data_IF_199016627524
#
_entry.id   IF_199016627524
#
_cell.length_a   1.000
_cell.length_b   1.000
_cell.length_c   1.000
_cell.angle_alpha   90.00
_cell.angle_beta   90.00
_cell.angle_gamma   90.00
#
_symmetry.space_group_name_H-M   'P 1'
#
loop_
_entity.id
_entity.type
_entity.pdbx_description
1 polymer ?
#
# COMPACT_ATOMS: atom_id res chain seq x y z
N UNK A 1 -21.42 7.26 -5.72
CA UNK A 1 -20.07 5.80 -6.11
C UNK A 1 -19.61 6.09 -6.71
N UNK A 2 -17.98 6.11 -6.86
CA UNK A 2 -17.05 6.02 -7.83
C UNK A 2 -17.41 4.75 -8.78
N UNK A 3 -17.00 4.18 -9.71
CA UNK A 3 -16.93 2.89 -10.08
C UNK A 3 -15.40 2.67 -10.66
N UNK A 4 -15.14 1.30 -10.10
CA UNK A 4 -13.77 1.21 -10.04
C UNK A 4 -13.33 1.34 -10.95
N UNK A 5 -12.01 1.51 -11.47
CA UNK A 5 -11.47 1.76 -12.83
C UNK A 5 -11.20 0.01 -13.34
N UNK A 6 -11.27 0.10 -14.81
CA UNK A 6 -10.63 -1.17 -14.92
C UNK A 6 -9.33 -1.06 -15.09
N UNK A 7 -9.16 -2.64 -14.63
CA UNK A 7 -7.85 -3.60 -14.17
C UNK A 7 -6.52 -2.17 -15.20
N UNK A 8 -6.81 -2.68 -16.50
CA UNK A 8 -5.83 -2.16 -17.23
C UNK A 8 -5.48 -0.53 -17.65
N UNK A 9 -6.54 0.58 -16.99
CA UNK A 9 -6.47 1.99 -16.63
C UNK A 9 -5.38 1.81 -15.02
N UNK A 10 -6.25 0.93 -14.31
CA UNK A 10 -5.33 1.26 -12.80
C UNK A 10 -3.55 1.11 -13.35
N UNK A 11 -3.40 0.11 -14.27
CA UNK A 11 -1.72 -0.38 -14.17
C UNK A 11 -1.36 0.49 -14.91
N UNK A 12 -2.52 1.02 -15.91
CA UNK A 12 -1.32 2.57 -16.48
C UNK A 12 -1.29 3.89 -14.80
N UNK A 13 -2.16 4.19 -14.69
CA UNK A 13 -1.98 4.84 -13.42
C UNK A 13 -0.72 4.89 -12.39
N UNK A 14 -1.01 3.01 -11.91
CA UNK A 14 0.02 2.53 -11.09
C UNK A 14 2.04 2.75 -11.51
N UNK A 15 1.57 2.83 -13.08
CA UNK A 15 2.91 2.74 -13.78
C UNK A 15 3.44 4.15 -14.26
N UNK A 16 2.37 5.35 -14.07
CA UNK A 16 3.20 6.37 -14.20
C UNK A 16 3.58 6.83 -12.74
N UNK A 17 2.72 6.71 -11.65
CA UNK A 17 3.19 7.36 -10.52
C UNK A 17 4.78 6.40 -9.85
N UNK A 18 5.23 5.19 -10.41
CA UNK A 18 6.13 3.93 -9.90
C UNK A 18 7.40 4.97 -10.71
N UNK A 19 6.70 5.39 -12.03
CA UNK A 19 7.81 6.50 -12.53
C UNK A 19 8.22 7.84 -12.10
N UNK A 20 7.10 8.66 -11.60
CA UNK A 20 7.50 9.85 -11.20
C UNK A 20 8.36 9.62 -9.83
N UNK A 21 7.57 8.54 -8.79
CA UNK A 21 8.14 8.45 -7.45
C UNK A 21 9.60 7.63 -7.63
N UNK A 22 10.12 7.03 -8.56
CA UNK A 22 11.23 6.84 -9.14
C UNK A 22 12.41 8.03 -9.11
N UNK A 23 11.77 8.68 -9.96
CA UNK A 23 12.47 10.05 -10.82
C UNK A 23 12.60 11.31 -10.05
N UNK A 24 11.68 11.20 -9.03
CA UNK A 24 11.54 12.68 -8.28
C UNK A 24 11.64 12.27 -6.61
N UNK A 25 12.87 11.47 -6.41
CA UNK A 25 12.99 11.32 -4.76
C UNK A 25 11.66 10.91 -3.85
N UNK A 26 10.74 10.61 -4.44
CA UNK A 26 9.77 9.49 -4.34
C UNK A 26 8.59 10.74 -3.89
N UNK A 27 8.25 11.78 -4.65
CA UNK A 27 7.71 13.14 -4.87
C UNK A 27 6.63 12.29 -6.28
N UNK A 28 5.35 12.60 -5.86
CA UNK A 28 4.59 12.52 -6.98
C UNK A 28 3.95 13.99 -7.14
N UNK A 29 4.75 14.81 -8.24
CA UNK A 29 4.08 15.94 -8.34
C UNK A 29 2.69 16.76 -9.84
N UNK A 30 2.21 15.06 -10.11
CA UNK A 30 1.56 15.34 -11.01
C UNK A 30 0.06 13.93 -11.29
N UNK A 31 -1.03 14.26 -11.34
CA UNK A 31 -2.11 12.80 -11.08
C UNK A 31 -2.49 13.42 -10.71
N UNK A 32 -3.60 12.32 -10.22
CA UNK A 32 -4.55 11.65 -8.98
C UNK A 32 -3.75 11.66 -7.61
N UNK A 33 -2.44 11.36 -7.36
CA UNK A 33 -1.45 11.31 -6.48
C UNK A 33 -0.92 12.50 -5.91
N UNK A 34 -0.82 13.30 -6.90
CA UNK A 34 0.00 14.53 -6.82
C UNK A 34 -0.41 15.03 -4.83
N UNK A 35 0.90 14.96 -4.84
CA UNK A 35 0.83 15.50 -3.22
C UNK A 35 1.06 14.05 -2.19
N UNK A 36 0.75 13.18 -2.33
CA UNK A 36 0.36 12.12 -1.65
C UNK A 36 1.55 11.51 -1.19
N UNK A 37 1.93 11.26 0.30
CA UNK A 37 2.96 10.50 0.89
C UNK A 37 2.53 8.92 0.63
N UNK A 38 3.41 8.50 -0.58
CA UNK A 38 3.58 6.66 -0.80
C UNK A 38 4.80 5.97 -0.97
N UNK A 39 4.49 4.67 -0.40
CA UNK A 39 6.04 3.64 -0.45
C UNK A 39 5.20 3.04 -1.85
N UNK A 40 6.24 2.27 -1.87
CA UNK A 40 6.13 1.75 -3.56
C UNK A 40 6.60 0.15 -2.60
N UNK A 41 5.49 -0.80 -2.59
CA UNK A 41 5.53 -1.96 -2.36
C UNK A 41 5.80 -3.28 -3.61
N UNK A 42 6.64 -3.90 -3.42
CA UNK A 42 6.97 -4.59 -4.46
C UNK A 42 6.55 -6.24 -4.43
N UNK A 43 5.58 -7.10 -4.73
CA UNK A 43 5.36 -8.35 -4.05
C UNK A 43 5.58 -8.92 -5.91
N UNK A 44 5.61 -10.32 -4.57
CA UNK A 44 6.01 -11.63 -6.19
C UNK A 44 3.76 -12.29 -6.27
N UNK A 45 3.29 -12.20 -7.49
CA UNK A 45 2.29 -12.38 -7.92
C UNK A 45 2.23 -14.12 -7.06
N UNK A 46 0.85 -14.50 -6.39
CA UNK A 46 0.65 -15.74 -6.00
C UNK A 46 0.55 -16.58 -7.13
N UNK A 47 -0.02 -16.89 -7.86
CA UNK A 47 -0.32 -17.69 -9.21
C UNK A 47 0.97 -17.54 -10.45
N UNK A 48 1.21 -16.32 -10.48
CA UNK A 48 2.37 -15.96 -11.92
C UNK A 48 3.25 -16.07 -11.65
N UNK A 49 3.48 -16.09 -10.19
CA UNK A 49 5.36 -15.62 -9.75
C UNK A 49 6.46 -14.35 -10.15
N UNK A 50 5.08 -13.42 -10.78
CA UNK A 50 6.04 -12.22 -11.83
C UNK A 50 5.94 -11.26 -10.17
N UNK A 51 6.92 -10.51 -10.59
CA UNK A 51 6.40 -9.11 -9.72
C UNK A 51 5.81 -8.54 -10.17
N UNK A 52 5.05 -7.59 -8.84
CA UNK A 52 4.02 -6.71 -9.01
C UNK A 52 4.68 -5.42 -8.31
N UNK A 53 4.18 -4.12 -8.70
CA UNK A 53 4.81 -2.95 -7.98
C UNK A 53 3.49 -2.20 -7.70
N UNK A 54 3.29 -1.74 -6.23
CA UNK A 54 1.68 -0.91 -6.14
C UNK A 54 2.16 0.06 -5.07
N UNK A 55 1.72 1.40 -5.51
CA UNK A 55 2.02 2.45 -4.67
C UNK A 55 1.12 3.10 -4.16
N UNK A 56 1.59 2.76 -2.77
CA UNK A 56 0.10 2.47 -1.23
C UNK A 56 0.84 3.90 -0.15
N UNK A 57 -0.47 4.22 -0.01
CA UNK A 57 -0.25 5.54 1.23
C UNK A 57 0.07 4.24 2.22
N UNK A 58 0.66 5.34 3.78
CA UNK A 58 0.78 4.46 4.53
C UNK A 58 1.38 5.35 5.70
N UNK A 59 1.44 4.43 6.56
CA UNK A 59 2.08 5.25 8.04
C UNK A 59 3.05 4.84 8.86
N UNK A 60 3.63 5.13 10.09
CA UNK A 60 4.87 4.65 10.52
C UNK A 60 4.08 4.19 11.74
N UNK A 61 4.46 2.42 12.84
CA UNK A 61 4.57 2.25 13.59
C UNK A 61 5.94 1.94 13.98
N UNK A 62 6.79 2.87 14.93
CA UNK A 62 7.85 3.26 15.32
C UNK A 62 8.76 2.77 13.70
N UNK A 63 9.77 1.51 13.96
CA UNK A 63 10.81 1.30 13.08
C UNK A 63 9.66 0.81 11.14
N UNK A 64 8.38 0.01 11.94
CA UNK A 64 7.50 -0.26 11.05
C UNK A 64 7.08 0.47 9.90
N UNK A 65 6.68 -0.05 8.53
CA UNK A 65 5.38 0.65 8.24
C UNK A 65 4.42 0.12 7.43
N UNK A 66 3.36 0.64 8.08
CA UNK A 66 1.97 -0.27 7.80
C UNK A 66 0.81 0.51 6.98
N UNK A 67 0.30 -0.13 5.88
CA UNK A 67 -0.25 -0.50 4.76
C UNK A 67 -1.55 -0.69 4.69
N UNK A 68 -2.94 -0.22 4.64
CA UNK A 68 -3.42 -1.10 4.56
C UNK A 68 -4.37 -1.44 3.41
N UNK A 69 -4.95 -2.72 3.05
CA UNK A 69 -5.50 -3.42 1.91
C UNK A 69 -7.07 -2.96 1.61
N UNK A 70 -6.98 -1.72 1.37
CA UNK A 70 -8.47 -0.68 1.55
C UNK A 70 -9.16 -1.19 0.43
N UNK A 71 -8.34 -0.89 -1.11
CA UNK A 71 -8.65 -1.21 -2.42
C UNK A 71 -10.04 -0.48 -2.54
N UNK A 72 -10.13 0.93 -2.10
CA UNK A 72 -11.24 2.12 -2.16
C UNK A 72 -12.83 1.61 -1.37
N UNK A 73 -12.62 0.50 -0.32
CA UNK A 73 -13.70 -0.16 0.10
C UNK A 73 -14.45 -0.81 -0.71
N UNK A 74 -13.83 -1.41 -1.45
CA UNK A 74 -14.22 -2.30 -2.48
C UNK A 74 -14.84 -3.27 -1.92
N UNK A 75 -15.58 -4.60 -2.52
CA UNK A 75 -15.88 -5.74 -1.53
C UNK A 75 -14.59 -6.88 -1.63
N UNK A 76 -13.98 -6.38 -2.73
CA UNK A 76 -13.13 -7.81 -2.50
C UNK A 76 -11.44 -7.28 -2.26
N UNK A 77 -10.20 -7.79 -1.72
CA UNK A 77 -9.15 -7.66 -1.13
C UNK A 77 -8.18 -6.78 -2.47
N UNK A 78 -7.54 -6.15 -2.48
CA UNK A 78 -6.05 -5.61 -3.93
C UNK A 78 -5.44 -7.15 -3.66
N UNK A 79 -5.34 -7.11 -5.46
CA UNK A 79 -4.02 -8.67 -5.65
C UNK A 79 -2.74 -8.48 -4.37
N UNK A 80 -2.35 -7.24 -4.44
CA UNK A 80 -1.23 -7.70 -3.77
C UNK A 80 -1.37 -7.95 -2.43
N UNK A 81 -2.42 -8.25 -1.79
CA UNK A 81 -2.91 -8.49 -0.40
C UNK A 81 -2.79 -10.16 -0.73
N UNK A 82 -3.40 -10.65 -1.54
CA UNK A 82 -2.94 -11.90 -2.04
C UNK A 82 -1.51 -12.54 -2.18
N UNK A 83 -0.84 -11.95 -2.85
CA UNK A 83 0.36 -11.83 -3.26
C UNK A 83 1.34 -11.82 -1.74
N UNK A 84 0.93 -10.77 -0.73
CA UNK A 84 1.77 -11.03 0.48
C UNK A 84 1.31 -12.12 1.54
N UNK A 85 0.05 -13.06 0.95
CA UNK A 85 -0.04 -14.14 1.93
C UNK A 85 0.67 -15.38 1.76
N UNK A 86 0.49 -15.11 0.15
CA UNK A 86 1.48 -16.65 -0.12
C UNK A 86 2.94 -16.30 -0.49
N UNK A 87 3.59 -15.13 -0.76
CA UNK A 87 4.76 -14.80 -0.04
C UNK A 87 5.10 -12.57 0.56
N UNK A 88 5.40 -13.76 1.59
CA UNK A 88 5.13 -12.61 3.11
C UNK A 88 6.78 -11.87 3.05
N UNK A 89 7.85 -12.01 2.05
CA UNK A 89 9.17 -11.37 1.84
C UNK A 89 8.75 -10.36 1.07
N UNK A 90 8.65 -9.29 0.96
CA UNK A 90 8.11 -8.22 -0.18
C UNK A 90 9.49 -7.17 0.09
N UNK A 91 9.78 -6.40 -1.22
CA UNK A 91 10.09 -5.22 -1.38
C UNK A 91 9.83 -3.73 -1.27
N UNK A 92 10.37 -2.46 -0.66
CA UNK A 92 9.80 -1.48 0.26
C UNK A 92 10.38 -0.35 -0.58
N UNK A 93 9.90 0.49 -1.59
CA UNK A 93 10.65 2.11 -1.33
C UNK A 93 9.82 3.15 -0.79
N UNK A 94 10.81 3.71 -0.45
CA UNK A 94 10.39 5.01 0.43
C UNK A 94 11.36 6.49 -0.05
N UNK A 95 11.05 7.89 0.36
CA UNK A 95 11.49 8.35 -0.44
C UNK A 95 12.04 8.67 1.31
N UNK A 96 13.63 9.31 1.11
CA UNK A 96 14.45 9.55 2.50
C UNK A 96 15.17 10.74 2.02
N UNK A 97 16.09 11.47 2.60
CA UNK A 97 16.40 12.92 2.73
C UNK A 97 17.43 13.13 1.43
N UNK A 98 18.11 11.33 1.06
CA UNK A 98 18.85 11.70 0.26
C UNK A 98 18.49 10.81 -1.30
N UNK A 99 17.44 10.20 -1.07
CA UNK A 99 16.76 9.83 -2.08
C UNK A 99 15.69 8.61 -2.07
N UNK A 100 15.84 7.96 -2.89
CA UNK A 100 14.72 6.65 -2.89
C UNK A 100 15.79 5.66 -2.00
N UNK A 101 14.54 4.77 -0.95
CA UNK A 101 15.20 4.08 -0.27
C UNK A 101 14.86 2.74 -0.46
N UNK A 102 15.77 1.74 -0.46
CA UNK A 102 14.87 0.40 -1.08
C UNK A 102 15.56 -1.11 0.09
N UNK A 103 14.20 -1.11 0.65
CA UNK A 103 14.92 -2.23 1.63
C UNK A 103 13.94 -3.38 1.26
N UNK A 104 14.11 -5.41 1.92
CA UNK A 104 12.83 -5.92 1.99
C UNK A 104 12.91 -6.09 3.31
N UNK A 105 11.53 -6.14 3.03
CA UNK A 105 10.44 -6.52 4.57
C UNK A 105 9.97 -7.95 4.85
N UNK A 106 9.52 -8.07 5.81
CA UNK A 106 8.90 -9.53 6.55
C UNK A 106 7.39 -8.40 6.68
N UNK A 107 6.18 -9.17 5.76
CA UNK A 107 4.85 -8.53 5.69
C UNK A 107 4.12 -9.81 6.86
N UNK A 108 3.64 -9.12 7.92
CA UNK A 108 2.62 -9.62 8.93
C UNK A 108 0.94 -9.19 8.84
N UNK A 109 -0.28 -9.93 9.07
CA UNK A 109 -1.36 -9.22 8.92
C UNK A 109 -1.62 -9.17 10.38
N UNK A 110 -1.71 -7.62 10.89
CA UNK A 110 -2.25 -7.08 12.15
C UNK A 110 -3.48 -7.78 12.90
N UNK A 111 -3.69 -7.93 13.77
CA UNK A 111 -5.23 -8.90 14.09
C UNK A 111 -5.49 -8.16 16.02
N UNK A 112 -7.20 -8.12 15.77
CA UNK A 112 -7.28 -8.32 16.85
C UNK A 112 -7.18 -6.23 17.29
N UNK A 113 -6.43 -6.19 18.38
CA UNK A 113 -6.36 -4.62 18.79
C UNK A 113 -5.81 -3.96 18.48
N UNK A 114 -4.38 -4.60 17.73
CA UNK A 114 -3.49 -3.88 16.87
C UNK A 114 -3.72 -3.69 15.28
N UNK A 115 -4.53 -4.30 14.90
CA UNK A 115 -5.34 -4.08 13.73
C UNK A 115 -5.91 -2.77 13.99
N UNK A 116 -6.93 -2.72 14.82
CA UNK A 116 -7.80 -1.77 15.46
C UNK A 116 -7.01 -0.61 15.30
N UNK A 117 -5.99 -0.50 16.84
CA UNK A 117 -4.63 0.98 16.65
C UNK A 117 -4.67 1.14 15.61
N UNK A 118 -3.72 0.37 14.58
CA UNK A 118 -3.38 1.12 13.37
C UNK A 118 -3.82 1.25 12.10
N UNK A 119 -5.02 1.17 11.87
CA UNK A 119 -6.44 1.24 11.46
C UNK A 119 -6.62 3.01 11.56
N UNK A 120 -7.29 2.70 13.23
CA UNK A 120 -7.68 4.25 13.65
C UNK A 120 -6.32 4.58 13.49
N UNK A 121 -5.19 5.16 13.56
CA UNK A 121 -4.02 5.57 13.48
C UNK A 121 -4.14 6.28 12.04
N UNK A 122 -3.98 5.35 10.83
CA UNK A 122 -4.29 5.73 9.61
C UNK A 122 -5.34 6.53 9.16
N UNK A 123 -6.35 6.24 9.21
CA UNK A 123 -7.51 6.85 9.31
C UNK A 123 -7.83 8.28 9.78
N UNK A 124 -6.99 8.40 11.29
CA UNK A 124 -7.58 10.15 11.30
C UNK A 124 -5.73 10.76 10.63
N UNK A 125 -4.83 10.43 10.31
CA UNK A 125 -4.20 10.86 9.05
C UNK A 125 -4.56 11.30 7.62
N UNK A 126 -5.67 9.91 7.84
CA UNK A 126 -6.25 10.16 5.58
C UNK A 126 -8.05 9.62 6.30
N UNK A 127 -8.56 10.55 6.45
CA UNK A 127 -10.50 10.61 6.57
C UNK A 127 -11.24 9.22 5.52
N UNK A 128 -10.17 9.20 4.64
CA UNK A 128 -10.80 8.43 3.61
C UNK A 128 -10.98 7.22 4.37
N UNK A 129 -9.97 6.78 4.54
CA UNK A 129 -9.79 4.98 5.24
C UNK A 129 -11.22 4.94 6.39
N UNK A 130 -11.54 5.94 7.04
CA UNK A 130 -12.77 5.05 7.82
C UNK A 130 -13.85 5.39 7.12
N UNK A 131 -14.33 5.97 6.03
CA UNK A 131 -15.18 5.92 4.90
C UNK A 131 -15.47 4.67 4.63
N UNK A 132 -13.66 3.95 3.64
CA UNK A 132 -13.69 2.58 3.38
C UNK A 132 -14.12 1.31 4.11
N UNK A 133 -14.22 1.20 5.35
CA UNK A 133 -14.24 0.54 5.88
C UNK A 133 -16.36 0.16 6.09
N UNK A 134 -16.79 1.33 5.84
CA UNK A 134 -18.40 1.79 5.81
C UNK A 134 -18.63 1.23 4.46
N UNK A 135 -17.71 1.20 3.68
CA UNK A 135 -18.54 0.70 1.98
C UNK A 135 -18.62 -1.01 2.46
N UNK A 136 -17.63 -1.62 2.92
CA UNK A 136 -17.98 -3.30 3.24
C UNK A 136 -17.87 -3.72 4.17
N UNK A 137 -18.62 -4.63 3.52
CA UNK A 137 -18.67 -5.97 5.60
C UNK A 137 -17.57 -6.89 5.56
N UNK A 138 -16.64 -6.51 4.31
CA UNK A 138 -15.12 -7.65 4.65
C UNK A 138 -14.71 -6.39 6.48
N UNK A 139 -13.42 -7.16 6.80
CA UNK A 139 -12.91 -6.58 7.86
C UNK A 139 -11.08 -6.64 6.85
N UNK A 140 -11.33 -5.30 6.39
CA UNK A 140 -10.12 -4.54 5.37
C UNK A 140 -8.56 -5.22 6.37
N UNK A 141 -7.99 -5.38 5.76
CA UNK A 141 -6.82 -6.06 6.09
C UNK A 141 -5.73 -4.78 6.38
N UNK A 142 -5.10 -4.89 7.65
CA UNK A 142 -3.87 -4.32 8.02
C UNK A 142 -2.68 -5.03 8.16
N UNK A 143 -1.60 -4.44 7.22
CA UNK A 143 -0.28 -5.37 7.26
C UNK A 143 0.75 -4.42 7.15
N UNK A 144 1.02 -5.14 8.53
CA UNK A 144 2.45 -4.36 9.14
C UNK A 144 3.83 -5.07 8.53
N UNK A 145 4.78 -3.93 7.52
CA UNK A 145 6.07 -4.24 7.39
C UNK A 145 7.65 -3.73 7.94
N UNK A 146 7.88 -5.22 8.31
CA UNK A 146 8.68 -5.09 8.95
C UNK A 146 10.23 -4.34 8.27
N UNK A 147 10.79 -4.37 8.24
CA UNK A 147 12.25 -3.69 7.29
C UNK A 147 13.27 -5.12 7.71
N UNK A 148 13.85 -5.52 6.95
CA UNK A 148 14.88 -7.01 7.17
C UNK A 148 16.67 -5.77 7.12
N UNK A 149 16.93 -5.89 8.33
CA UNK A 149 18.28 -5.02 8.37
C UNK A 149 19.39 -5.55 9.00
#
# INVERSE_FOLDING_TARGET
MTEARPAQEWNNVNSEVVAQFRSDNGKISSGMFKGARLLLLTTVGAKSGKERINPLAFTRDGDNYVVIASKGGSPTHPDWYHNVLANPEVGVEVAAPSGVEQFTAHARIAQGDERQRLYDAQAAVMPGFAEYQKKTSRAIPVIVLEPRR
#
